data_IF_051166780215
#
_entry.id   IF_051166780215
#
_cell.length_a   1.000
_cell.length_b   1.000
_cell.length_c   1.000
_cell.angle_alpha   90.00
_cell.angle_beta   90.00
_cell.angle_gamma   90.00
#
_symmetry.space_group_name_H-M   'P 1'
#
loop_
_entity.id
_entity.type
_entity.pdbx_description
1 polymer ?
#
# COMPACT_ATOMS: atom_id res chain seq x y z
N UNK A 1 49.47 -1.23 15.57
CA UNK A 1 49.11 -2.23 15.42
C UNK A 1 47.64 -2.46 16.03
N UNK A 2 46.45 -2.68 15.01
CA UNK A 2 45.14 -2.45 15.45
C UNK A 2 44.75 -4.00 15.71
N UNK A 3 44.49 -4.28 16.83
CA UNK A 3 44.27 -5.50 17.25
C UNK A 3 43.30 -6.16 16.82
N UNK A 4 43.26 -7.17 16.11
CA UNK A 4 42.36 -7.99 14.71
C UNK A 4 41.18 -8.21 15.14
N UNK A 5 40.91 -8.37 17.06
CA UNK A 5 39.62 -8.33 17.93
C UNK A 5 38.53 -6.96 17.41
N UNK A 6 39.38 -6.02 16.98
CA UNK A 6 38.70 -4.47 17.70
C UNK A 6 38.26 -4.65 15.90
N UNK A 7 39.06 -5.56 15.27
CA UNK A 7 38.36 -4.70 13.52
C UNK A 7 37.03 -5.34 13.58
N UNK A 8 36.96 -6.81 13.69
CA UNK A 8 35.59 -7.73 14.01
C UNK A 8 34.62 -6.65 14.72
N UNK A 9 34.51 -6.35 16.04
CA UNK A 9 33.70 -5.97 16.49
C UNK A 9 33.38 -4.47 15.88
N UNK A 10 34.03 -3.79 15.05
CA UNK A 10 33.54 -2.84 14.57
C UNK A 10 32.81 -3.23 12.87
N UNK A 11 33.28 -4.28 12.54
CA UNK A 11 32.67 -4.69 11.13
C UNK A 11 31.16 -5.12 11.69
N UNK A 12 30.76 -6.01 12.76
CA UNK A 12 29.87 -6.05 13.49
C UNK A 12 28.75 -5.04 13.74
N UNK A 13 29.06 -3.86 14.29
CA UNK A 13 28.14 -2.85 13.84
C UNK A 13 27.95 -1.92 12.95
N UNK A 14 28.80 -2.03 11.75
CA UNK A 14 28.28 -1.07 10.46
C UNK A 14 27.00 -2.46 9.76
N UNK A 15 27.08 -3.27 10.20
CA UNK A 15 26.17 -4.61 9.36
C UNK A 15 24.48 -4.53 10.24
N UNK A 16 24.26 -3.92 11.05
CA UNK A 16 23.21 -3.55 11.92
C UNK A 16 22.10 -2.70 11.23
N UNK A 17 22.43 -1.80 10.37
CA UNK A 17 21.76 -1.03 10.11
C UNK A 17 20.54 -1.57 9.10
N UNK A 18 19.25 -2.12 9.85
CA UNK A 18 18.45 -2.65 9.01
C UNK A 18 17.78 -1.32 9.32
N UNK A 19 17.67 -0.93 7.65
CA UNK A 19 16.72 0.13 7.24
C UNK A 19 15.08 -0.19 7.27
N UNK A 20 14.81 0.68 8.64
CA UNK A 20 13.47 0.10 9.42
C UNK A 20 12.03 0.43 7.85
N UNK A 21 11.59 0.19 7.67
CA UNK A 21 10.46 1.28 6.69
C UNK A 21 9.96 1.78 7.81
N UNK A 22 9.46 3.43 7.68
CA UNK A 22 9.00 4.26 8.13
C UNK A 22 7.26 3.90 7.77
N UNK A 23 6.67 3.73 8.36
CA UNK A 23 5.13 2.97 8.68
C UNK A 23 4.35 4.29 7.97
N UNK A 24 4.61 5.68 8.09
CA UNK A 24 4.29 7.22 7.51
C UNK A 24 4.30 6.85 6.04
N UNK A 25 5.08 6.12 5.08
CA UNK A 25 5.70 6.46 3.73
C UNK A 25 4.73 5.49 2.91
N UNK A 26 4.21 4.24 3.97
CA UNK A 26 2.58 3.44 3.05
C UNK A 26 1.72 4.11 3.42
N UNK A 27 1.07 5.08 4.54
CA UNK A 27 -0.05 5.61 4.75
C UNK A 27 -0.41 6.51 3.24
N UNK A 28 -1.82 6.53 2.73
CA UNK A 28 -2.19 7.16 1.61
C UNK A 28 -3.05 6.46 0.63
N UNK A 29 -3.17 6.74 -0.40
CA UNK A 29 -3.88 6.55 -1.94
C UNK A 29 -2.98 5.99 -2.86
N UNK A 30 -3.07 4.89 -3.49
CA UNK A 30 -1.70 4.28 -4.24
C UNK A 30 -3.12 3.81 -5.78
N UNK A 31 -2.72 3.66 -6.99
CA UNK A 31 -3.02 3.40 -8.15
C UNK A 31 -2.28 2.23 -8.63
N UNK A 32 -2.67 1.63 -9.30
CA UNK A 32 -1.57 0.52 -10.58
C UNK A 32 -2.85 0.23 -11.65
N UNK A 33 -2.15 -0.04 -12.59
CA UNK A 33 -2.89 -1.33 -14.08
C UNK A 33 -2.64 -3.03 -13.40
N UNK A 34 -3.42 -3.70 -13.62
CA UNK A 34 -2.96 -5.04 -13.72
C UNK A 34 -2.82 -5.28 -15.18
N UNK A 35 -1.80 -6.43 -15.85
CA UNK A 35 -1.72 -7.19 -17.27
C UNK A 35 -2.59 -6.61 -17.92
N UNK A 36 -3.93 -6.76 -17.45
CA UNK A 36 -5.15 -6.52 -18.23
C UNK A 36 -5.45 -5.41 -18.97
N UNK A 37 -5.09 -4.26 -18.03
CA UNK A 37 -5.01 -3.16 -18.16
C UNK A 37 -6.52 -2.37 -17.27
N UNK A 38 -7.17 -3.63 -16.32
CA UNK A 38 -7.98 -3.15 -15.13
C UNK A 38 -7.15 -2.59 -14.38
N UNK A 39 -7.92 -1.06 -14.02
CA UNK A 39 -7.11 -0.09 -12.99
C UNK A 39 -7.70 -0.92 -11.59
N UNK A 40 -7.06 -0.07 -10.78
CA UNK A 40 -7.45 -0.47 -9.08
C UNK A 40 -6.74 0.52 -8.36
N UNK A 41 -7.16 0.73 -7.16
CA UNK A 41 -6.71 1.32 -5.80
C UNK A 41 -6.33 0.69 -4.52
N UNK A 42 -5.56 1.39 -3.61
CA UNK A 42 -5.15 0.68 -2.61
C UNK A 42 -5.58 2.07 -1.45
N UNK A 43 -5.70 1.93 -0.92
CA UNK A 43 -6.02 3.05 0.39
C UNK A 43 -5.66 2.23 1.67
N UNK A 44 -4.73 3.02 2.50
CA UNK A 44 -4.09 2.95 3.62
C UNK A 44 -4.04 3.74 4.24
N UNK A 45 -4.48 3.57 5.84
CA UNK A 45 -4.46 4.19 6.90
C UNK A 45 -3.98 3.78 8.59
N UNK A 46 -4.11 4.15 9.03
CA UNK A 46 -3.46 3.24 10.79
C UNK A 46 -4.40 1.80 10.78
N UNK A 47 -5.83 1.43 10.50
CA UNK A 47 -6.60 0.62 10.64
C UNK A 47 -7.11 -0.32 9.53
N UNK A 48 -7.41 0.37 8.50
CA UNK A 48 -7.57 -0.60 7.00
C UNK A 48 -6.42 -0.37 6.42
N UNK A 49 -6.78 -1.26 5.24
CA UNK A 49 -6.69 -1.42 3.92
C UNK A 49 -7.17 -1.76 2.63
N UNK A 50 -7.81 -1.03 2.06
CA UNK A 50 -8.83 -0.90 1.30
C UNK A 50 -8.10 -1.26 -0.07
N UNK A 51 -9.05 -2.26 -0.51
CA UNK A 51 -8.58 -2.62 -2.28
C UNK A 51 -9.65 -2.09 -2.71
N UNK A 52 -9.37 -0.88 -4.35
CA UNK A 52 -10.76 -0.76 -4.74
C UNK A 52 -10.48 -0.79 -5.85
N UNK A 53 -11.17 -2.13 -6.87
CA UNK A 53 -11.39 -2.64 -7.93
C UNK A 53 -12.53 -2.04 -8.94
N UNK A 54 -12.14 -1.48 -10.16
CA UNK A 54 -13.22 -0.83 -10.89
C UNK A 54 -14.44 -1.56 -10.83
N UNK A 55 -14.19 -2.84 -11.29
CA UNK A 55 -15.58 -4.08 -11.96
C UNK A 55 -15.81 -4.11 -10.35
N UNK A 56 -15.96 -4.21 -8.89
CA UNK A 56 -16.74 -4.80 -7.82
C UNK A 56 -16.38 -3.43 -6.71
N UNK A 57 -15.69 -2.84 -7.09
CA UNK A 57 -16.12 -1.30 -5.64
C UNK A 57 -14.28 -2.06 -4.71
N UNK A 58 -14.48 -1.16 -3.51
CA UNK A 58 -13.86 -0.77 -2.22
C UNK A 58 -14.41 -2.37 -1.66
N UNK A 59 -13.07 -3.01 -1.71
CA UNK A 59 -12.90 -4.25 -0.29
C UNK A 59 -11.91 -4.06 0.83
N UNK A 60 -12.62 -3.74 2.07
CA UNK A 60 -12.10 -3.49 3.33
C UNK A 60 -10.77 -4.62 3.98
N UNK A 61 -9.91 -4.30 4.51
CA UNK A 61 -8.98 -5.91 4.99
C UNK A 61 -8.62 -4.88 5.73
N UNK A 62 -8.51 -5.83 6.93
CA UNK A 62 -7.73 -5.73 8.44
C UNK A 62 -6.14 -6.19 8.00
N UNK A 63 -5.54 -5.43 8.18
CA UNK A 63 -3.94 -5.56 7.95
C UNK A 63 -3.00 -4.87 8.96
N UNK A 64 -1.85 -6.00 9.11
CA UNK A 64 -0.40 -5.27 10.23
C UNK A 64 0.62 -4.99 8.85
N UNK A 65 1.82 -4.23 9.13
CA UNK A 65 2.53 -3.99 8.98
C UNK A 65 3.52 -4.43 9.65
N UNK A 66 5.04 -4.94 9.07
CA UNK A 66 6.25 -5.49 9.72
C UNK A 66 7.13 -4.62 8.83
N UNK A 67 8.60 -4.65 9.49
CA UNK A 67 9.72 -4.12 9.17
C UNK A 67 9.85 -4.17 7.96
N UNK A 68 9.43 -5.44 6.23
CA UNK A 68 9.61 -5.39 5.11
C UNK A 68 8.42 -6.09 4.90
N UNK A 69 7.58 -5.99 5.33
CA UNK A 69 6.12 -6.56 4.70
C UNK A 69 4.85 -6.07 5.48
N UNK A 70 3.79 -6.26 4.42
CA UNK A 70 2.55 -6.27 4.70
C UNK A 70 1.64 -7.48 4.88
N UNK A 71 1.49 -7.89 6.07
CA UNK A 71 0.04 -8.80 6.13
C UNK A 71 -1.33 -8.24 5.85
N UNK A 72 -1.92 -8.64 4.68
CA UNK A 72 -3.84 -9.01 4.85
C UNK A 72 -4.29 -9.62 5.26
N UNK A 73 -5.47 -9.50 6.18
CA UNK A 73 -6.33 -10.75 6.62
C UNK A 73 -7.12 -10.68 5.73
N UNK A 74 -7.76 -11.85 5.50
CA UNK A 74 -9.24 -11.99 4.75
C UNK A 74 -9.93 -12.21 5.54
N UNK A 75 -11.39 -11.47 5.46
CA UNK A 75 -12.73 -11.74 6.34
C UNK A 75 -13.23 -12.92 6.21
N UNK A 76 -13.23 -14.07 5.37
CA UNK A 76 -13.80 -15.28 4.83
C UNK A 76 -13.73 -16.42 5.62
N UNK A 77 -12.28 -16.83 6.34
CA UNK A 77 -11.62 -17.85 6.39
C UNK A 77 -10.60 -18.22 7.19
N UNK A 78 -10.24 -16.53 7.85
CA UNK A 78 -8.90 -16.61 8.64
C UNK A 78 -7.41 -16.82 7.50
N UNK A 79 -7.77 -16.67 6.52
CA UNK A 79 -6.24 -16.38 5.78
C UNK A 79 -5.89 -14.91 5.59
N UNK A 80 -4.58 -14.95 5.20
CA UNK A 80 -3.56 -14.07 4.66
C UNK A 80 -2.94 -14.14 3.87
N UNK A 81 -2.88 -12.76 3.22
CA UNK A 81 -1.68 -12.64 2.43
C UNK A 81 -0.47 -11.93 2.83
N UNK A 82 0.79 -12.29 2.46
CA UNK A 82 1.64 -11.66 3.06
C UNK A 82 1.89 -10.65 1.45
N UNK A 83 2.81 -9.92 1.49
CA UNK A 83 3.25 -8.95 0.74
C UNK A 83 4.16 -8.37 1.18
N UNK A 84 5.49 -8.58 0.29
CA UNK A 84 6.95 -8.07 0.80
C UNK A 84 6.64 -6.58 0.03
N UNK A 85 7.48 -5.93 0.92
CA UNK A 85 7.65 -4.19 0.72
C UNK A 85 9.01 -4.17 -0.26
N UNK A 86 8.84 -4.53 -1.64
CA UNK A 86 9.95 -4.34 -1.95
C UNK A 86 11.61 -3.25 -2.45
N UNK A 87 9.86 -1.76 -2.14
CA UNK A 87 10.10 -0.57 -2.74
C UNK A 87 9.37 0.50 -2.35
N UNK A 88 9.48 1.27 -1.37
CA UNK A 88 8.87 2.57 -1.18
C UNK A 88 9.75 3.71 -0.83
N UNK A 89 8.85 4.67 -1.47
CA UNK A 89 8.91 6.38 -1.41
C UNK A 89 7.94 7.49 -1.31
N UNK A 90 8.10 8.44 -1.25
CA UNK A 90 7.01 9.40 -1.03
C UNK A 90 5.92 9.16 -2.85
N UNK A 91 6.63 8.76 -3.85
CA UNK A 91 5.74 8.66 -4.56
C UNK A 91 5.50 7.23 -5.24
N UNK A 92 6.25 6.35 -4.88
CA UNK A 92 6.06 4.40 -5.79
C UNK A 92 6.33 3.81 -4.58
N UNK A 93 5.26 2.46 -4.40
CA UNK A 93 5.52 1.59 -3.62
C UNK A 93 5.68 0.20 -4.42
N UNK A 94 6.55 -0.50 -4.17
CA UNK A 94 6.59 -2.16 -5.08
C UNK A 94 6.21 -3.06 -3.74
N UNK A 95 4.62 -3.69 -4.50
CA UNK A 95 4.35 -4.86 -3.26
C UNK A 95 4.42 -6.24 -4.24
N UNK A 96 5.41 -7.31 -3.12
CA UNK A 96 5.63 -8.53 -4.31
C UNK A 96 4.86 -9.56 -3.24
N UNK A 97 4.66 -10.88 -4.15
CA UNK A 97 4.00 -12.05 -3.56
C UNK A 97 4.49 -13.28 -4.29
N UNK A 98 4.64 -14.25 -3.69
CA UNK A 98 4.60 -15.44 -4.51
C UNK A 98 4.22 -15.70 -5.95
N UNK A 99 2.67 -14.82 -6.24
CA UNK A 99 2.34 -15.25 -7.53
C UNK A 99 2.22 -13.80 -8.50
N UNK A 100 2.57 -12.79 -7.61
CA UNK A 100 2.31 -11.34 -8.37
C UNK A 100 2.95 -10.26 -7.49
N UNK A 101 3.24 -9.18 -8.46
CA UNK A 101 4.14 -7.84 -8.10
C UNK A 101 3.13 -6.74 -8.58
N UNK A 102 2.88 -5.93 -7.49
CA UNK A 102 2.26 -4.61 -7.66
C UNK A 102 3.18 -3.26 -7.99
N UNK A 103 3.16 -2.84 -8.82
CA UNK A 103 4.09 -1.53 -9.43
C UNK A 103 3.22 -0.33 -9.14
N UNK A 104 2.65 0.23 -7.90
CA UNK A 104 1.90 1.17 -7.15
C UNK A 104 2.63 2.59 -7.45
N UNK A 105 1.44 3.87 -7.63
CA UNK A 105 2.19 4.95 -7.63
C UNK A 105 1.31 5.95 -6.63
N UNK A 106 1.59 7.07 -6.43
CA UNK A 106 1.10 7.25 -4.72
C UNK A 106 0.01 8.35 -5.66
N UNK A 107 -1.06 8.93 -5.12
CA UNK A 107 -2.10 9.31 -5.27
C UNK A 107 -2.23 10.64 -4.74
N UNK A 108 -1.91 11.96 -4.94
CA UNK A 108 -1.73 13.11 -4.13
C UNK A 108 -3.64 13.79 -4.09
N UNK A 109 -4.16 13.50 -3.12
CA UNK A 109 -5.14 13.96 -3.19
C UNK A 109 -5.75 15.04 -2.28
N UNK A 110 -6.15 15.95 -2.36
CA UNK A 110 -6.63 17.18 -1.22
C UNK A 110 -7.85 16.77 -0.08
N UNK A 111 -8.77 15.77 -0.25
CA UNK A 111 -8.77 14.77 0.70
C UNK A 111 -9.12 13.17 0.65
N UNK A 112 -8.75 12.47 1.63
CA UNK A 112 -8.64 11.22 1.54
C UNK A 112 -9.90 10.42 0.99
N UNK A 113 -9.62 8.65 0.79
CA UNK A 113 -10.75 8.02 1.05
C UNK A 113 -11.36 8.06 2.39
N UNK A 114 -10.56 8.00 3.45
CA UNK A 114 -11.16 7.68 4.00
C UNK A 114 -11.92 9.01 5.54
N UNK A 115 -11.56 10.23 4.98
CA UNK A 115 -11.69 11.41 5.11
C UNK A 115 -13.39 11.34 4.59
N UNK A 116 -13.51 11.47 3.39
CA UNK A 116 -14.88 10.93 2.44
C UNK A 116 -15.92 10.10 3.07
N UNK A 117 -14.87 9.26 3.40
CA UNK A 117 -15.96 8.21 4.13
C UNK A 117 -17.33 8.36 4.22
N UNK A 118 -17.41 9.13 4.97
CA UNK A 118 -18.85 9.63 5.50
C UNK A 118 -19.51 10.12 4.60
N UNK A 119 -19.17 10.57 3.57
CA UNK A 119 -20.23 10.57 2.14
C UNK A 119 -20.01 9.34 1.32
N UNK A 120 -19.21 8.61 1.43
CA UNK A 120 -19.05 6.98 1.05
C UNK A 120 -19.47 6.34 1.27
N UNK A 121 -20.68 6.37 2.49
CA UNK A 121 -21.35 4.95 2.91
C UNK A 121 -22.50 5.15 2.07
N UNK A 122 -22.80 6.28 1.52
CA UNK A 122 -24.18 6.33 0.65
C UNK A 122 -23.14 5.43 -0.93
N UNK A 123 -22.60 4.02 -0.67
CA UNK A 123 -22.55 3.45 -2.54
C UNK A 123 -22.94 3.49 -3.66
N UNK A 124 -23.95 4.16 -3.31
CA UNK A 124 -24.54 4.78 -5.13
C UNK A 124 -24.17 5.71 -5.77
N UNK A 125 -23.44 7.20 -4.79
CA UNK A 125 -23.47 8.49 -5.23
C UNK A 125 -22.25 8.25 -5.37
N UNK A 126 -20.79 7.30 -4.96
CA UNK A 126 -19.66 7.28 -4.93
C UNK A 126 -19.36 6.34 -6.59
N UNK A 127 -19.94 5.63 -7.24
CA UNK A 127 -20.24 4.98 -8.47
C UNK A 127 -19.87 6.20 -9.58
N UNK A 128 -21.45 7.21 -9.46
CA UNK A 128 -21.54 8.26 -10.16
C UNK A 128 -20.40 9.44 -10.02
N UNK A 129 -19.77 9.57 -8.66
CA UNK A 129 -18.87 11.14 -8.76
C UNK A 129 -17.34 10.40 -8.80
N UNK A 130 -17.28 9.01 -9.33
CA UNK A 130 -15.94 8.27 -9.11
C UNK A 130 -16.34 9.11 -11.07
N UNK A 131 -17.30 8.11 -11.59
CA UNK A 131 -16.85 8.65 -13.08
C UNK A 131 -16.91 10.17 -13.76
N UNK A 132 -17.63 10.98 -12.86
CA UNK A 132 -17.42 12.46 -12.64
C UNK A 132 -15.79 12.86 -12.55
N UNK A 133 -15.41 12.90 -11.96
CA UNK A 133 -14.17 12.97 -11.37
C UNK A 133 -13.07 12.97 -12.38
N UNK A 134 -13.77 11.32 -12.85
CA UNK A 134 -11.78 11.42 -13.34
C UNK A 134 -12.50 10.83 -15.30
N UNK A 135 -13.34 10.55 -15.45
CA UNK A 135 -13.82 10.04 -16.50
C UNK A 135 -14.27 11.09 -17.64
N UNK A 136 -15.01 12.06 -16.75
CA UNK A 136 -15.75 13.62 -17.65
C UNK A 136 -14.99 14.32 -17.96
N UNK A 137 -13.95 14.26 -17.28
CA UNK A 137 -12.83 15.85 -17.30
C UNK A 137 -11.50 15.81 -18.61
N UNK A 138 -11.93 14.46 -19.27
CA UNK A 138 -11.05 14.44 -20.42
C UNK A 138 -11.47 14.68 -21.97
N UNK A 139 -12.80 14.89 -21.65
CA UNK A 139 -13.91 15.56 -22.89
C UNK A 139 -13.67 17.29 -23.10
#
# INVERSE_FOLDING_TARGET
MIDLRYLIFFILILFGCSSKISENLLLGAWWATQEDSTYFEIYINEREFVFNHEAYGPIEYKYRVYDDSIKIFTNSNGRSKNWEIVQISDSSLILKSEHEEFILNKIILSEGYFDLRIDSIAFENFQENFIERYLRKRE
#
